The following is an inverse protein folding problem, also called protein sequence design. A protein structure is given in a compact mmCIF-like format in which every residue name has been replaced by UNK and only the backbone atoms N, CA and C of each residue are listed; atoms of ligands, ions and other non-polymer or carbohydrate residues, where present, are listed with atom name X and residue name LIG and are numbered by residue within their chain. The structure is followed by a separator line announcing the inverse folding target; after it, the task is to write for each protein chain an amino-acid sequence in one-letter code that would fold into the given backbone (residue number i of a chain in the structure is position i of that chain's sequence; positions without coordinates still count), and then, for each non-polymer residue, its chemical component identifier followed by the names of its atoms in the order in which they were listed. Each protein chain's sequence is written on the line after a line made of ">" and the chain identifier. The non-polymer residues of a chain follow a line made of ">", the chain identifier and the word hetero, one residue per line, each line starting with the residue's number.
data_IF_645811437035
#
_entry.id   IF_645811437035
#
_cell.length_a   1.000
_cell.length_b   1.000
_cell.length_c   1.000
_cell.angle_alpha   90.00
_cell.angle_beta   90.00
_cell.angle_gamma   90.00
#
_symmetry.space_group_name_H-M   'P 1'
#
loop_
_entity.id
_entity.type
_entity.pdbx_description
1 polymer ?
#
# COMPACT_ATOMS: atom_id res chain seq x y z
N UNK A 1 -17.63 -12.00 -11.14
CA UNK A 1 -17.71 -10.83 -10.84
C UNK A 1 -16.96 -10.15 -10.13
N UNK A 2 -16.16 -9.14 -10.93
CA UNK A 2 -15.06 -8.63 -10.37
C UNK A 2 -15.76 -7.13 -9.38
N UNK A 3 -15.55 -7.06 -8.26
CA UNK A 3 -16.64 -5.95 -7.41
C UNK A 3 -15.01 -4.96 -6.16
N UNK A 4 -14.22 -5.47 -7.41
CA UNK A 4 -12.77 -4.44 -6.60
C UNK A 4 -12.67 -4.98 -4.96
N UNK A 5 -11.54 -4.63 -4.22
CA UNK A 5 -10.90 -4.68 -3.66
C UNK A 5 -10.43 -3.97 -2.41
N UNK A 6 -10.22 -4.10 -1.41
CA UNK A 6 -9.87 -2.86 -0.62
C UNK A 6 -8.10 -2.79 -0.17
N UNK A 7 -7.08 -3.88 -0.46
CA UNK A 7 -5.76 -4.13 -0.74
C UNK A 7 -5.64 -3.26 0.20
N UNK A 8 -5.01 -3.71 1.46
CA UNK A 8 -4.40 -3.41 2.59
C UNK A 8 -2.46 -3.81 2.11
N UNK A 9 -1.83 -2.49 2.11
CA UNK A 9 -0.23 -2.52 2.32
C UNK A 9 0.18 -2.59 3.95
N UNK A 10 0.94 -4.04 4.23
CA UNK A 10 1.59 -3.93 5.66
C UNK A 10 2.87 -3.96 5.64
N UNK A 11 3.49 -3.07 7.03
CA UNK A 11 4.74 -3.06 6.68
C UNK A 11 5.48 -2.97 8.09
N UNK A 12 6.61 -4.25 7.97
CA UNK A 12 6.97 -4.75 9.31
C UNK A 12 8.18 -3.94 9.76
N UNK A 13 8.66 -4.08 10.85
CA UNK A 13 9.71 -3.23 11.39
C UNK A 13 11.08 -3.30 10.48
N UNK A 14 11.12 -4.65 9.89
CA UNK A 14 12.35 -5.21 8.87
C UNK A 14 12.25 -4.63 7.61
N UNK A 15 10.97 -3.94 7.07
CA UNK A 15 10.95 -3.61 6.27
C UNK A 15 12.27 -2.84 5.35
N UNK A 16 12.49 -2.62 3.98
CA UNK A 16 13.26 -1.56 3.50
C UNK A 16 12.10 0.04 3.06
N UNK A 17 12.83 1.02 3.44
CA UNK A 17 12.52 1.89 3.90
C UNK A 17 11.52 2.16 2.81
N UNK A 18 12.95 2.71 1.79
CA UNK A 18 13.04 3.12 0.48
C UNK A 18 11.97 2.34 -0.16
N UNK A 19 11.95 1.21 -0.16
CA UNK A 19 11.22 0.16 -1.62
C UNK A 19 9.82 0.71 -1.01
N UNK A 20 9.54 0.80 0.52
CA UNK A 20 7.71 0.91 1.45
C UNK A 20 7.53 2.29 0.70
N UNK A 21 8.46 3.58 0.33
CA UNK A 21 8.10 4.07 0.12
C UNK A 21 7.65 4.50 -1.58
N UNK A 22 8.44 3.50 -2.60
CA UNK A 22 8.00 3.68 -4.17
C UNK A 22 6.33 2.83 -4.44
N UNK A 23 6.63 1.63 -3.55
CA UNK A 23 5.31 0.94 -3.70
C UNK A 23 4.30 1.75 -3.11
N UNK A 24 4.31 2.56 -1.89
CA UNK A 24 3.09 2.64 -1.68
C UNK A 24 2.38 4.18 -2.30
N UNK A 25 3.64 4.27 -2.97
CA UNK A 25 3.04 5.46 -4.21
C UNK A 25 2.90 5.39 -5.48
N UNK A 26 3.15 4.22 -5.84
CA UNK A 26 2.83 3.52 -7.08
C UNK A 26 1.43 2.41 -6.34
N UNK A 27 1.40 1.93 -5.68
CA UNK A 27 -0.06 0.99 -5.10
C UNK A 27 -1.24 1.41 -5.21
N UNK A 28 -0.89 2.85 -4.26
CA UNK A 28 -1.95 3.54 -3.70
C UNK A 28 -2.19 4.90 -4.55
N UNK A 29 -1.39 4.95 -5.94
CA UNK A 29 -1.98 6.24 -6.73
C UNK A 29 -1.69 6.50 -7.82
N UNK A 30 -1.13 4.87 -8.48
CA UNK A 30 -1.42 4.52 -9.80
C UNK A 30 -2.37 5.01 -10.62
N UNK A 31 -3.08 5.56 -11.65
CA UNK A 31 -4.05 5.79 -12.24
C UNK A 31 -4.92 7.00 -11.58
N UNK A 32 -4.36 7.75 -10.42
CA UNK A 32 -5.17 8.37 -9.17
C UNK A 32 -6.05 7.59 -8.37
N UNK A 33 -5.42 5.84 -7.67
CA UNK A 33 -6.14 5.73 -7.40
C UNK A 33 -7.10 4.59 -7.97
N UNK A 34 -7.40 4.45 -8.99
CA UNK A 34 -8.53 4.02 -9.54
C UNK A 34 -8.07 2.89 -10.39
N UNK A 35 -7.44 2.22 -9.79
CA UNK A 35 -7.28 0.67 -10.47
C UNK A 35 -8.34 -0.09 -9.30
N UNK A 36 -8.65 -1.64 -9.11
CA UNK A 36 -9.31 -2.25 -8.97
C UNK A 36 -8.39 -3.50 -7.68
N UNK A 37 -7.01 -2.66 -7.53
CA UNK A 37 -6.21 -3.39 -6.63
C UNK A 37 -5.37 -2.11 -6.06
N UNK A 38 -5.95 -0.78 -6.35
CA UNK A 38 -4.85 0.43 -5.55
C UNK A 38 -5.14 0.09 -3.85
N UNK A 39 -3.89 -0.07 -3.20
CA UNK A 39 -3.68 0.03 -1.86
C UNK A 39 -4.57 1.26 -0.98
N UNK A 40 -5.88 0.80 -0.32
CA UNK A 40 -6.67 1.39 0.28
C UNK A 40 -6.27 1.86 1.61
N UNK A 41 -5.32 1.01 2.42
CA UNK A 41 -4.97 0.86 3.69
C UNK A 41 -3.65 0.93 3.91
N UNK A 42 -2.68 1.73 4.44
CA UNK A 42 -1.25 1.38 4.78
C UNK A 42 -1.31 1.18 6.35
N UNK A 43 -0.99 0.01 7.20
CA UNK A 43 -0.72 -0.79 8.20
C UNK A 43 0.60 -0.50 8.79
N UNK A 44 1.39 0.01 9.16
CA UNK A 44 2.35 0.32 10.10
C UNK A 44 2.36 -0.33 10.94
N UNK A 45 3.78 -1.13 11.40
CA UNK A 45 3.98 -1.81 12.92
C UNK A 45 4.59 -0.34 13.52
N UNK A 46 4.01 -0.78 14.58
CA UNK A 46 3.78 0.64 15.90
C UNK A 46 5.82 1.38 16.11
N UNK A 47 6.59 0.41 15.99
CA UNK A 47 8.22 0.51 16.08
C UNK A 47 8.52 1.78 15.36
N UNK A 48 7.91 1.66 13.95
CA UNK A 48 8.14 2.03 13.04
C UNK A 48 7.30 3.15 12.06
N UNK A 49 5.82 3.53 12.71
CA UNK A 49 5.08 4.48 12.11
C UNK A 49 5.50 5.70 12.95
#
# INVERSE_FOLDING_TARGET
>A
MELGSNSPLVVLPDADMDLVKRATLMCGFANAGQVCISAQRLIVHEDIH
#
